data_IF_403260784943
#
_entry.id   IF_403260784943
#
_cell.length_a   1.000
_cell.length_b   1.000
_cell.length_c   1.000
_cell.angle_alpha   90.00
_cell.angle_beta   90.00
_cell.angle_gamma   90.00
#
_symmetry.space_group_name_H-M   'P 1'
#
loop_
_entity.id
_entity.type
_entity.pdbx_description
1 polymer ?
2 non-polymer ?
3 non-polymer ?
4 water ?
#
# COMPACT_ATOMS: atom_id res chain seq x y z
N UNK A 14 5.30 20.75 7.50
CA UNK A 14 4.44 19.65 7.93
C UNK A 14 5.14 18.31 7.90
N UNK A 15 5.83 18.04 6.79
CA UNK A 15 6.53 16.79 6.62
C UNK A 15 7.67 16.68 7.61
N UNK A 16 7.78 15.53 8.23
CA UNK A 16 8.80 15.26 9.22
C UNK A 16 9.87 14.39 8.59
N UNK A 17 11.09 14.93 8.52
CA UNK A 17 12.24 14.18 8.06
C UNK A 17 12.77 13.37 9.23
N UNK A 18 12.93 12.08 9.03
CA UNK A 18 13.39 11.21 10.10
C UNK A 18 14.38 10.26 9.43
N UNK A 19 15.66 10.47 9.73
CA UNK A 19 16.72 9.91 8.91
C UNK A 19 16.49 10.26 7.47
N UNK A 20 16.51 9.23 6.63
CA UNK A 20 16.33 9.35 5.19
C UNK A 20 14.89 9.13 4.75
N UNK A 21 13.96 9.06 5.70
CA UNK A 21 12.55 8.86 5.42
C UNK A 21 11.76 10.12 5.74
N UNK A 22 10.54 10.18 5.24
CA UNK A 22 9.65 11.31 5.45
C UNK A 22 8.31 10.79 5.94
N UNK A 23 7.75 11.48 6.94
CA UNK A 23 6.48 11.09 7.52
C UNK A 23 5.55 12.28 7.48
N UNK A 24 4.30 12.05 7.09
CA UNK A 24 3.34 13.14 6.95
C UNK A 24 2.00 12.73 7.56
N UNK A 25 1.51 13.49 8.55
CA UNK A 25 0.21 13.18 9.12
C UNK A 25 -0.90 13.51 8.14
N UNK A 26 -1.78 12.54 7.89
CA UNK A 26 -2.91 12.73 6.98
C UNK A 26 -4.24 12.90 7.69
N UNK A 27 -4.36 12.36 8.90
CA UNK A 27 -5.58 12.39 9.70
C UNK A 27 -5.16 12.16 11.14
N UNK A 28 -6.06 12.35 12.11
CA UNK A 28 -5.63 12.19 13.51
C UNK A 28 -4.93 10.87 13.82
N UNK A 29 -5.30 9.78 13.15
CA UNK A 29 -4.73 8.48 13.44
C UNK A 29 -4.00 7.87 12.23
N UNK A 30 -3.64 8.67 11.23
CA UNK A 30 -3.09 8.14 9.98
C UNK A 30 -1.91 8.98 9.54
N UNK A 31 -0.81 8.31 9.19
CA UNK A 31 0.38 8.96 8.66
C UNK A 31 0.84 8.24 7.40
N UNK A 32 1.43 9.00 6.49
CA UNK A 32 2.07 8.43 5.32
C UNK A 32 3.58 8.30 5.58
N UNK A 33 4.15 7.11 5.32
CA UNK A 33 5.58 6.93 5.37
C UNK A 33 6.12 6.98 3.96
N UNK A 34 7.30 7.60 3.78
CA UNK A 34 7.91 7.71 2.46
C UNK A 34 9.38 7.36 2.56
N UNK A 35 9.82 6.48 1.65
CA UNK A 35 11.20 6.06 1.58
C UNK A 35 11.69 6.10 0.14
N UNK A 36 13.01 6.14 -0.04
CA UNK A 36 13.57 6.43 -1.36
C UNK A 36 14.61 5.39 -1.76
N UNK A 37 14.64 5.05 -3.05
CA UNK A 37 15.66 4.16 -3.58
C UNK A 37 16.06 4.65 -4.95
N UNK A 38 17.36 4.69 -5.20
CA UNK A 38 17.84 5.04 -6.53
C UNK A 38 17.49 3.95 -7.53
N UNK A 39 16.93 4.34 -8.67
CA UNK A 39 16.69 3.45 -9.80
C UNK A 39 17.29 4.09 -11.02
N UNK A 40 18.41 3.59 -11.54
CA UNK A 40 19.02 4.17 -12.74
C UNK A 40 18.00 4.41 -13.85
N UNK A 41 17.92 5.64 -14.32
CA UNK A 41 16.92 6.05 -15.29
C UNK A 41 15.70 6.73 -14.71
N UNK A 42 15.45 6.55 -13.41
CA UNK A 42 14.33 7.21 -12.73
C UNK A 42 14.77 8.22 -11.68
N UNK A 43 15.99 8.14 -11.19
CA UNK A 43 16.38 8.95 -10.06
C UNK A 43 16.10 8.24 -8.74
N UNK A 44 16.03 9.03 -7.67
CA UNK A 44 15.72 8.54 -6.34
C UNK A 44 14.20 8.50 -6.19
N UNK A 45 13.63 7.31 -6.21
CA UNK A 45 12.18 7.12 -6.34
C UNK A 45 11.53 7.04 -4.97
N UNK A 46 10.55 7.90 -4.73
CA UNK A 46 9.79 7.85 -3.49
C UNK A 46 8.77 6.71 -3.56
N UNK A 47 8.57 6.05 -2.43
CA UNK A 47 7.46 5.11 -2.32
C UNK A 47 6.76 5.38 -1.01
N UNK A 48 5.42 5.42 -1.05
CA UNK A 48 4.61 5.76 0.12
C UNK A 48 3.84 4.55 0.62
N UNK A 49 3.74 4.45 1.94
CA UNK A 49 2.83 3.54 2.64
C UNK A 49 2.10 4.29 3.74
N UNK A 50 1.40 3.55 4.60
CA UNK A 50 0.60 4.15 5.66
C UNK A 50 0.93 3.54 7.01
N UNK A 51 0.66 4.35 8.03
CA UNK A 51 0.72 3.94 9.44
C UNK A 51 -0.61 4.39 10.04
N UNK A 52 -1.31 3.46 10.72
CA UNK A 52 -2.63 3.76 11.28
C UNK A 52 -2.62 3.38 12.75
N UNK A 53 -3.03 4.31 13.62
CA UNK A 53 -3.25 3.96 15.02
C UNK A 53 -4.70 3.52 15.18
N UNK A 54 -4.89 2.33 15.76
CA UNK A 54 -6.22 1.82 16.05
C UNK A 54 -6.26 1.57 17.56
N UNK A 55 -6.74 2.56 18.32
CA UNK A 55 -6.76 2.43 19.76
C UNK A 55 -5.36 2.27 20.29
N UNK A 56 -5.09 1.17 21.00
CA UNK A 56 -3.80 0.91 21.61
C UNK A 56 -2.80 0.15 20.76
N UNK A 57 -3.00 0.09 19.45
CA UNK A 57 -2.05 -0.58 18.59
C UNK A 57 -1.89 0.18 17.28
N UNK A 58 -0.85 -0.20 16.54
CA UNK A 58 -0.52 0.42 15.26
C UNK A 58 -0.55 -0.64 14.16
N UNK A 59 -1.04 -0.23 12.99
CA UNK A 59 -1.12 -1.09 11.82
C UNK A 59 -0.33 -0.42 10.72
N UNK A 60 0.43 -1.20 9.96
CA UNK A 60 1.27 -0.67 8.89
C UNK A 60 0.79 -1.21 7.54
N UNK A 61 0.73 -0.32 6.54
CA UNK A 61 0.48 -0.71 5.16
C UNK A 61 1.74 -0.43 4.36
N UNK A 62 2.33 -1.51 3.84
CA UNK A 62 3.55 -1.55 3.03
C UNK A 62 4.84 -1.37 3.82
N UNK A 63 5.88 -2.11 3.45
CA UNK A 63 7.20 -1.81 3.99
C UNK A 63 7.80 -0.61 3.27
N UNK A 64 9.00 -0.21 3.67
CA UNK A 64 9.83 0.65 2.85
C UNK A 64 10.59 -0.23 1.84
N UNK A 65 11.46 0.40 1.04
CA UNK A 65 12.19 -0.36 0.04
C UNK A 65 13.13 -1.41 0.66
N UNK A 66 13.71 -1.14 1.83
CA UNK A 66 14.73 -2.00 2.39
C UNK A 66 14.41 -2.33 3.85
N UNK A 67 15.12 -3.33 4.37
CA UNK A 67 14.99 -3.70 5.77
C UNK A 67 15.41 -2.53 6.65
N UNK A 68 16.56 -1.91 6.35
CA UNK A 68 17.03 -0.79 7.18
C UNK A 68 16.00 0.33 7.23
N UNK A 69 15.43 0.69 6.08
CA UNK A 69 14.43 1.75 6.07
C UNK A 69 13.19 1.33 6.85
N UNK A 70 12.82 0.04 6.74
CA UNK A 70 11.64 -0.43 7.45
C UNK A 70 11.85 -0.42 8.95
N UNK A 71 13.05 -0.81 9.41
CA UNK A 71 13.39 -0.66 10.83
C UNK A 71 13.27 0.80 11.26
N UNK A 72 13.62 1.74 10.36
CA UNK A 72 13.49 3.16 10.70
C UNK A 72 12.02 3.56 10.83
N UNK A 73 11.12 2.98 10.01
CA UNK A 73 9.69 3.21 10.21
C UNK A 73 9.29 2.77 11.62
N UNK A 74 9.77 1.59 12.05
CA UNK A 74 9.42 1.12 13.37
C UNK A 74 10.00 2.01 14.47
N UNK A 75 11.20 2.55 14.24
CA UNK A 75 11.78 3.51 15.17
C UNK A 75 10.94 4.79 15.26
N UNK A 76 10.49 5.30 14.11
CA UNK A 76 9.62 6.48 14.12
C UNK A 76 8.34 6.19 14.90
N UNK A 77 7.73 5.03 14.66
CA UNK A 77 6.51 4.66 15.38
C UNK A 77 6.78 4.67 16.89
N UNK A 78 7.92 4.10 17.30
CA UNK A 78 8.23 4.04 18.73
C UNK A 78 8.35 5.43 19.33
N UNK A 79 8.95 6.36 18.58
CA UNK A 79 9.17 7.71 19.08
C UNK A 79 7.89 8.53 19.08
N UNK A 80 7.11 8.43 18.01
CA UNK A 80 5.98 9.35 17.81
C UNK A 80 4.63 8.81 18.28
N UNK A 81 4.49 7.49 18.36
CA UNK A 81 3.24 6.87 18.80
C UNK A 81 3.44 6.03 20.05
N UNK A 82 4.51 5.23 20.10
CA UNK A 82 4.86 4.45 21.29
C UNK A 82 3.75 3.47 21.68
N UNK A 83 3.29 2.71 20.69
CA UNK A 83 2.34 1.63 20.89
C UNK A 83 2.79 0.47 20.02
N UNK A 84 2.42 -0.76 20.39
CA UNK A 84 2.90 -1.91 19.62
C UNK A 84 2.32 -1.93 18.22
N UNK A 85 3.11 -2.42 17.27
CA UNK A 85 2.66 -2.64 15.90
C UNK A 85 2.06 -4.03 15.82
N UNK A 86 0.73 -4.10 15.67
CA UNK A 86 0.02 -5.37 15.71
C UNK A 86 0.17 -6.17 14.44
N UNK A 87 0.23 -5.51 13.28
CA UNK A 87 0.33 -6.22 12.01
C UNK A 87 0.74 -5.24 10.93
N UNK A 88 1.16 -5.82 9.82
CA UNK A 88 1.40 -5.09 8.59
C UNK A 88 0.77 -5.85 7.44
N UNK A 89 0.24 -5.10 6.46
CA UNK A 89 -0.26 -5.69 5.24
C UNK A 89 0.48 -5.01 4.09
N UNK A 90 0.93 -5.82 3.13
CA UNK A 90 1.70 -5.31 2.00
C UNK A 90 0.92 -5.54 0.72
N UNK A 91 1.04 -4.62 -0.23
CA UNK A 91 0.04 -4.50 -1.28
C UNK A 91 0.41 -5.10 -2.64
N UNK A 92 1.67 -5.52 -2.86
CA UNK A 92 2.01 -6.42 -3.97
C UNK A 92 3.48 -6.80 -3.84
N UNK A 93 3.88 -7.78 -4.64
CA UNK A 93 5.24 -8.32 -4.56
C UNK A 93 6.23 -7.57 -5.46
N UNK A 94 6.44 -6.29 -5.15
CA UNK A 94 7.55 -5.51 -5.67
C UNK A 94 8.31 -4.94 -4.48
N UNK A 95 9.56 -4.53 -4.73
CA UNK A 95 10.47 -4.16 -3.64
C UNK A 95 9.98 -2.96 -2.84
N UNK A 96 9.33 -1.99 -3.50
CA UNK A 96 8.90 -0.83 -2.75
C UNK A 96 7.83 -1.16 -1.72
N UNK A 97 7.11 -2.27 -1.87
CA UNK A 97 6.02 -2.65 -0.97
C UNK A 97 6.41 -3.76 -0.01
N UNK A 98 7.35 -4.62 -0.39
CA UNK A 98 7.67 -5.82 0.37
C UNK A 98 9.16 -5.95 0.63
N UNK A 99 9.98 -4.95 0.27
CA UNK A 99 11.41 -5.08 0.43
C UNK A 99 11.87 -5.17 1.86
N UNK A 100 11.06 -4.72 2.82
CA UNK A 100 11.49 -4.72 4.21
C UNK A 100 10.82 -5.77 5.08
N UNK A 101 10.33 -6.86 4.47
CA UNK A 101 9.63 -7.90 5.23
C UNK A 101 10.46 -8.45 6.38
N UNK A 102 11.76 -8.70 6.14
CA UNK A 102 12.59 -9.29 7.20
C UNK A 102 12.65 -8.39 8.43
N UNK A 103 12.65 -7.07 8.23
CA UNK A 103 12.67 -6.16 9.37
C UNK A 103 11.39 -6.29 10.19
N UNK A 104 10.24 -6.44 9.54
CA UNK A 104 8.99 -6.65 10.28
C UNK A 104 9.04 -7.95 11.06
N UNK A 105 9.54 -9.01 10.41
CA UNK A 105 9.62 -10.29 11.09
C UNK A 105 10.60 -10.26 12.25
N UNK A 106 11.74 -9.58 12.08
CA UNK A 106 12.71 -9.46 13.17
C UNK A 106 12.11 -8.73 14.37
N UNK A 107 11.14 -7.86 14.15
CA UNK A 107 10.47 -7.11 15.20
C UNK A 107 9.29 -7.86 15.79
N UNK A 108 8.99 -9.04 15.28
CA UNK A 108 7.89 -9.84 15.79
C UNK A 108 6.52 -9.42 15.31
N UNK A 109 6.44 -8.72 14.17
CA UNK A 109 5.17 -8.20 13.66
C UNK A 109 4.54 -9.23 12.73
N UNK A 110 3.27 -9.50 12.93
CA UNK A 110 2.53 -10.41 12.06
C UNK A 110 2.30 -9.74 10.71
N UNK A 111 2.57 -10.46 9.62
CA UNK A 111 2.51 -9.85 8.30
C UNK A 111 1.52 -10.59 7.40
N UNK A 112 0.90 -9.82 6.51
CA UNK A 112 -0.18 -10.30 5.65
C UNK A 112 0.03 -9.78 4.23
N UNK A 113 -0.28 -10.62 3.24
CA UNK A 113 -0.27 -10.21 1.84
C UNK A 113 -1.29 -11.06 1.11
N UNK A 114 -1.74 -10.58 -0.05
CA UNK A 114 -2.46 -11.45 -0.99
C UNK A 114 -1.74 -12.78 -1.12
N UNK A 115 -2.49 -13.89 -1.06
CA UNK A 115 -1.90 -15.20 -1.32
C UNK A 115 -1.03 -15.18 -2.56
N UNK A 116 -1.48 -14.50 -3.62
CA UNK A 116 -0.71 -14.47 -4.86
C UNK A 116 0.60 -13.70 -4.69
N UNK A 117 0.59 -12.61 -3.88
CA UNK A 117 1.85 -11.94 -3.55
C UNK A 117 2.81 -12.86 -2.84
N UNK A 118 2.31 -13.69 -1.91
CA UNK A 118 3.21 -14.59 -1.22
C UNK A 118 3.75 -15.65 -2.17
N UNK A 119 2.91 -16.10 -3.09
CA UNK A 119 3.36 -17.06 -4.10
C UNK A 119 4.46 -16.47 -4.96
N UNK A 120 4.31 -15.20 -5.35
CA UNK A 120 5.26 -14.56 -6.26
C UNK A 120 6.51 -14.07 -5.54
N UNK A 121 6.46 -13.91 -4.23
CA UNK A 121 7.54 -13.20 -3.55
C UNK A 121 8.91 -13.81 -3.85
N UNK A 122 9.12 -15.13 -3.73
CA UNK A 122 10.46 -15.66 -3.98
C UNK A 122 11.00 -15.33 -5.34
N UNK A 123 10.22 -15.52 -6.42
CA UNK A 123 10.72 -15.23 -7.75
C UNK A 123 10.94 -13.72 -7.95
N UNK A 124 10.22 -12.88 -7.22
CA UNK A 124 10.42 -11.44 -7.29
C UNK A 124 11.56 -10.95 -6.43
N UNK A 125 12.20 -11.84 -5.66
CA UNK A 125 13.27 -11.43 -4.79
C UNK A 125 12.84 -10.93 -3.45
N UNK A 126 11.60 -11.21 -3.05
CA UNK A 126 11.02 -10.75 -1.80
C UNK A 126 10.92 -11.93 -0.85
N UNK A 127 10.80 -11.61 0.43
CA UNK A 127 10.41 -12.56 1.46
C UNK A 127 8.88 -12.51 1.58
N UNK A 128 8.24 -13.69 1.60
CA UNK A 128 6.78 -13.74 1.73
C UNK A 128 6.32 -13.25 3.09
N UNK A 129 5.11 -12.69 3.14
CA UNK A 129 4.45 -12.46 4.42
C UNK A 129 4.11 -13.78 5.08
N UNK A 130 3.81 -13.73 6.37
CA UNK A 130 3.52 -14.94 7.13
C UNK A 130 2.13 -15.49 6.86
N UNK A 131 1.20 -14.62 6.47
CA UNK A 131 -0.20 -14.96 6.32
C UNK A 131 -0.68 -14.51 4.96
N UNK A 132 -1.60 -15.30 4.40
CA UNK A 132 -2.14 -15.06 3.08
C UNK A 132 -3.60 -14.63 3.12
N UNK A 133 -3.87 -13.51 2.47
CA UNK A 133 -5.24 -13.04 2.29
C UNK A 133 -5.85 -13.68 1.06
N UNK A 134 -7.12 -14.05 1.16
CA UNK A 134 -7.84 -14.47 -0.03
C UNK A 134 -9.08 -13.61 -0.16
N UNK A 135 -9.65 -13.61 -1.35
CA UNK A 135 -10.63 -12.60 -1.72
C UNK A 135 -11.85 -13.29 -2.31
N UNK A 136 -13.02 -12.75 -1.99
CA UNK A 136 -14.26 -13.19 -2.61
C UNK A 136 -14.27 -12.80 -4.09
N UNK A 137 -15.23 -13.39 -4.82
CA UNK A 137 -15.35 -13.07 -6.24
C UNK A 137 -15.57 -11.59 -6.47
N UNK A 138 -16.20 -10.90 -5.52
CA UNK A 138 -16.44 -9.46 -5.66
C UNK A 138 -15.23 -8.60 -5.29
N UNK A 139 -14.12 -9.20 -4.86
CA UNK A 139 -12.93 -8.44 -4.52
C UNK A 139 -12.69 -8.18 -3.05
N UNK A 140 -13.72 -8.25 -2.21
CA UNK A 140 -13.49 -7.96 -0.79
C UNK A 140 -12.75 -9.11 -0.12
N UNK A 141 -11.82 -8.76 0.77
CA UNK A 141 -11.07 -9.79 1.48
C UNK A 141 -12.02 -10.74 2.19
N UNK A 142 -11.67 -12.01 2.19
CA UNK A 142 -12.37 -12.94 3.03
C UNK A 142 -12.03 -12.61 4.48
N UNK A 143 -13.01 -12.27 5.31
CA UNK A 143 -12.69 -11.71 6.64
C UNK A 143 -11.86 -12.59 7.54
N UNK A 144 -12.01 -13.91 7.45
CA UNK A 144 -11.24 -14.76 8.32
C UNK A 144 -9.75 -14.74 7.99
N UNK A 145 -9.38 -14.31 6.78
CA UNK A 145 -7.97 -14.22 6.46
C UNK A 145 -7.34 -12.91 6.86
N UNK A 146 -8.14 -11.93 7.29
CA UNK A 146 -7.64 -10.63 7.74
C UNK A 146 -8.14 -10.37 9.16
N UNK A 147 -7.80 -11.25 10.12
CA UNK A 147 -8.30 -11.07 11.48
C UNK A 147 -7.67 -9.84 12.13
N UNK A 148 -8.45 -9.16 12.95
CA UNK A 148 -7.93 -8.05 13.76
C UNK A 148 -7.42 -6.90 12.92
N UNK A 149 -7.95 -6.73 11.70
CA UNK A 149 -7.55 -5.62 10.85
C UNK A 149 -8.16 -4.29 11.24
N UNK A 150 -9.07 -4.26 12.21
CA UNK A 150 -9.59 -3.00 12.68
C UNK A 150 -10.22 -2.20 11.56
N UNK A 151 -9.80 -0.93 11.41
CA UNK A 151 -10.38 -0.07 10.37
C UNK A 151 -9.86 -0.35 8.97
N UNK A 152 -8.89 -1.25 8.78
CA UNK A 152 -8.37 -1.49 7.43
C UNK A 152 -9.34 -2.37 6.65
N UNK A 153 -9.80 -1.87 5.52
CA UNK A 153 -10.73 -2.58 4.65
C UNK A 153 -9.98 -2.96 3.37
N UNK A 154 -9.71 -4.23 3.18
CA UNK A 154 -8.82 -4.67 2.11
C UNK A 154 -9.62 -5.17 0.92
N UNK A 155 -9.25 -4.69 -0.27
CA UNK A 155 -10.02 -4.93 -1.49
C UNK A 155 -9.07 -5.27 -2.64
N UNK A 156 -9.34 -6.39 -3.31
CA UNK A 156 -8.62 -6.76 -4.53
C UNK A 156 -9.39 -6.26 -5.73
N UNK A 157 -8.89 -5.26 -6.46
CA UNK A 157 -9.68 -4.65 -7.53
C UNK A 157 -9.61 -5.39 -8.84
N UNK A 158 -8.82 -6.45 -8.94
CA UNK A 158 -8.53 -7.09 -10.20
C UNK A 158 -7.10 -6.81 -10.61
N UNK A 159 -6.59 -7.56 -11.59
CA UNK A 159 -5.22 -7.33 -12.04
C UNK A 159 -5.07 -5.99 -12.74
N UNK A 160 -3.95 -5.33 -12.49
CA UNK A 160 -3.72 -4.03 -13.07
C UNK A 160 -2.24 -3.71 -13.16
N UNK A 161 -1.76 -2.90 -12.21
CA UNK A 161 -0.33 -2.67 -12.11
C UNK A 161 0.42 -4.00 -12.01
N UNK A 162 -0.09 -4.92 -11.20
CA UNK A 162 0.37 -6.30 -11.18
C UNK A 162 -0.86 -7.18 -11.05
N UNK A 163 -0.64 -8.49 -11.20
CA UNK A 163 -1.73 -9.45 -11.04
C UNK A 163 -2.21 -9.52 -9.60
N UNK A 164 -1.33 -9.21 -8.64
CA UNK A 164 -1.61 -9.39 -7.22
C UNK A 164 -1.95 -8.12 -6.46
N UNK A 165 -1.99 -6.97 -7.12
CA UNK A 165 -2.13 -5.72 -6.38
C UNK A 165 -3.43 -5.67 -5.57
N UNK A 166 -3.31 -5.20 -4.33
CA UNK A 166 -4.48 -5.01 -3.46
C UNK A 166 -4.50 -3.56 -2.96
N UNK A 167 -5.64 -3.16 -2.42
CA UNK A 167 -5.88 -1.78 -2.00
C UNK A 167 -6.52 -1.79 -0.62
N UNK A 168 -6.46 -0.64 0.07
CA UNK A 168 -6.87 -0.60 1.47
C UNK A 168 -7.59 0.71 1.76
N UNK A 169 -8.80 0.64 2.30
CA UNK A 169 -9.48 1.82 2.80
C UNK A 169 -9.37 1.87 4.31
N UNK A 170 -9.46 3.07 4.89
CA UNK A 170 -9.36 3.24 6.33
C UNK A 170 -10.69 3.73 6.85
N UNK A 171 -11.44 2.84 7.49
CA UNK A 171 -12.72 3.21 8.07
C UNK A 171 -12.54 4.33 9.10
N UNK A 172 -13.53 5.21 9.16
CA UNK A 172 -13.43 6.34 10.06
C UNK A 172 -12.66 7.51 9.50
N UNK A 173 -12.20 7.43 8.25
CA UNK A 173 -11.46 8.50 7.59
C UNK A 173 -12.01 8.66 6.19
N UNK A 174 -11.50 9.66 5.48
CA UNK A 174 -11.81 9.84 4.07
C UNK A 174 -10.72 9.27 3.16
N UNK A 175 -9.92 8.33 3.65
CA UNK A 175 -8.67 7.94 3.00
C UNK A 175 -8.84 6.54 2.41
N UNK A 176 -8.38 6.37 1.17
CA UNK A 176 -8.22 5.06 0.57
C UNK A 176 -6.86 5.00 -0.11
N UNK A 177 -6.22 3.86 -0.01
CA UNK A 177 -4.86 3.68 -0.49
C UNK A 177 -4.88 2.79 -1.72
N UNK A 178 -4.46 3.33 -2.87
CA UNK A 178 -4.40 2.58 -4.10
C UNK A 178 -3.06 1.94 -4.39
N UNK A 179 -2.05 2.17 -3.56
CA UNK A 179 -0.75 1.57 -3.83
C UNK A 179 -0.21 2.00 -5.19
N UNK A 180 0.41 1.06 -5.89
CA UNK A 180 0.96 1.41 -7.19
C UNK A 180 -0.05 1.28 -8.32
N UNK A 181 -1.29 0.87 -8.01
CA UNK A 181 -2.32 0.84 -9.03
C UNK A 181 -2.71 2.23 -9.50
N UNK A 182 -2.75 3.20 -8.59
CA UNK A 182 -3.28 4.53 -8.88
C UNK A 182 -2.13 5.52 -8.97
N UNK A 183 -2.19 6.38 -10.00
CA UNK A 183 -1.28 7.50 -10.19
C UNK A 183 -2.05 8.80 -10.04
N UNK A 184 -1.34 9.89 -9.79
CA UNK A 184 -1.98 11.17 -9.47
C UNK A 184 -2.73 11.76 -10.67
N UNK A 185 -3.58 12.76 -10.36
CA UNK A 185 -4.51 13.33 -11.33
C UNK A 185 -3.81 14.08 -12.45
N UNK A 186 -2.53 14.41 -12.31
CA UNK A 186 -1.77 15.01 -13.39
C UNK A 186 -0.63 14.12 -13.87
N UNK A 187 -0.67 12.84 -13.52
CA UNK A 187 0.38 11.93 -13.94
C UNK A 187 0.35 11.75 -15.45
N UNK A 188 1.50 11.39 -15.99
CA UNK A 188 1.69 11.34 -17.41
C UNK A 188 1.88 9.92 -17.93
N UNK A 189 2.21 8.99 -17.05
CA UNK A 189 2.33 7.60 -17.45
C UNK A 189 1.86 6.76 -16.29
N UNK A 190 1.59 5.50 -16.57
CA UNK A 190 1.22 4.54 -15.55
C UNK A 190 2.43 3.84 -14.94
N UNK A 191 3.64 4.34 -15.22
CA UNK A 191 4.82 3.84 -14.55
C UNK A 191 5.29 2.48 -15.03
N UNK A 192 5.61 1.60 -14.09
CA UNK A 192 6.14 0.28 -14.41
C UNK A 192 5.00 -0.64 -14.83
N UNK A 193 4.95 -0.96 -16.12
CA UNK A 193 3.96 -1.86 -16.70
C UNK A 193 4.52 -3.25 -17.01
N UNK A 194 5.75 -3.54 -16.58
CA UNK A 194 6.36 -4.82 -16.91
C UNK A 194 5.60 -6.02 -16.40
N UNK A 195 4.93 -5.89 -15.24
CA UNK A 195 4.15 -6.99 -14.68
C UNK A 195 2.66 -6.71 -14.78
N UNK A 196 2.26 -5.73 -15.58
CA UNK A 196 0.89 -5.26 -15.59
C UNK A 196 0.00 -6.12 -16.47
N UNK A 197 -1.30 -5.94 -16.24
CA UNK A 197 -2.41 -6.55 -17.03
C UNK A 197 -3.11 -5.38 -17.73
N UNK A 198 -2.62 -5.01 -18.93
CA UNK A 198 -3.10 -3.84 -19.71
C UNK A 198 -4.59 -3.97 -20.07
N UNK A 199 -5.02 -5.18 -20.35
CA UNK A 199 -6.43 -5.45 -20.70
C UNK A 199 -7.35 -5.09 -19.54
N UNK A 200 -6.99 -5.46 -18.31
CA UNK A 200 -7.88 -5.26 -17.13
C UNK A 200 -7.55 -4.05 -16.27
N UNK A 201 -6.46 -3.32 -16.55
CA UNK A 201 -6.03 -2.21 -15.69
C UNK A 201 -7.15 -1.19 -15.49
N UNK A 202 -7.75 -0.69 -16.59
CA UNK A 202 -8.72 0.39 -16.44
C UNK A 202 -9.88 -0.05 -15.55
N UNK A 203 -10.39 -1.27 -15.76
CA UNK A 203 -11.50 -1.75 -14.97
C UNK A 203 -11.10 -1.91 -13.51
N UNK A 204 -9.87 -2.37 -13.26
CA UNK A 204 -9.39 -2.55 -11.91
C UNK A 204 -9.27 -1.22 -11.19
N UNK A 205 -8.78 -0.18 -11.89
CA UNK A 205 -8.72 1.15 -11.28
C UNK A 205 -10.11 1.66 -10.94
N UNK A 206 -11.09 1.48 -11.85
CA UNK A 206 -12.45 1.94 -11.54
C UNK A 206 -13.06 1.10 -10.44
N UNK A 207 -12.73 -0.19 -10.36
CA UNK A 207 -13.24 -1.01 -9.27
C UNK A 207 -12.75 -0.51 -7.91
N UNK A 208 -11.48 -0.08 -7.83
CA UNK A 208 -10.97 0.53 -6.60
C UNK A 208 -11.81 1.75 -6.21
N UNK A 209 -12.08 2.64 -7.17
CA UNK A 209 -12.87 3.81 -6.85
C UNK A 209 -14.27 3.45 -6.37
N UNK A 210 -14.87 2.44 -6.98
CA UNK A 210 -16.23 2.04 -6.63
C UNK A 210 -16.27 1.32 -5.28
N UNK A 211 -15.18 0.65 -4.90
CA UNK A 211 -15.12 -0.03 -3.60
C UNK A 211 -15.07 0.97 -2.45
N UNK A 212 -14.50 2.15 -2.69
CA UNK A 212 -14.33 3.17 -1.65
C UNK A 212 -14.95 4.48 -2.13
N UNK A 213 -16.27 4.50 -2.33
CA UNK A 213 -16.91 5.63 -3.06
C UNK A 213 -16.86 6.95 -2.32
N UNK A 214 -16.74 6.94 -1.00
CA UNK A 214 -16.74 8.18 -0.24
C UNK A 214 -15.33 8.63 0.17
N UNK A 215 -14.29 7.91 -0.26
CA UNK A 215 -12.92 8.35 0.01
C UNK A 215 -12.60 9.57 -0.84
N UNK A 216 -12.27 10.67 -0.18
CA UNK A 216 -11.92 11.90 -0.88
C UNK A 216 -10.43 12.14 -0.92
N UNK A 217 -9.64 11.45 -0.09
CA UNK A 217 -8.19 11.53 -0.15
C UNK A 217 -7.65 10.19 -0.63
N UNK A 218 -7.02 10.19 -1.79
CA UNK A 218 -6.49 9.00 -2.41
C UNK A 218 -4.98 9.01 -2.24
N UNK A 219 -4.48 8.06 -1.48
CA UNK A 219 -3.05 7.89 -1.22
C UNK A 219 -2.52 6.85 -2.19
N UNK A 220 -1.28 7.06 -2.66
CA UNK A 220 -0.73 6.15 -3.66
C UNK A 220 0.77 6.05 -3.46
N UNK A 221 1.36 5.08 -4.12
CA UNK A 221 2.76 4.79 -3.82
C UNK A 221 3.71 5.86 -4.31
N UNK A 222 3.47 6.44 -5.50
CA UNK A 222 4.51 7.20 -6.19
C UNK A 222 4.10 8.64 -6.48
N UNK A 223 3.13 9.17 -5.73
CA UNK A 223 2.75 10.57 -5.78
C UNK A 223 2.18 10.94 -4.44
N UNK A 224 2.16 12.24 -4.15
CA UNK A 224 1.54 12.74 -2.93
C UNK A 224 0.03 12.51 -2.98
N UNK A 225 -0.64 12.56 -1.83
CA UNK A 225 -2.08 12.28 -1.82
C UNK A 225 -2.84 13.26 -2.70
N UNK A 226 -3.91 12.76 -3.31
CA UNK A 226 -4.64 13.53 -4.31
C UNK A 226 -6.14 13.32 -4.10
N UNK A 227 -6.93 14.06 -4.87
CA UNK A 227 -8.37 13.89 -4.82
C UNK A 227 -8.77 12.66 -5.65
N UNK A 228 -10.08 12.40 -5.72
CA UNK A 228 -10.58 11.28 -6.50
C UNK A 228 -10.29 11.44 -7.98
N UNK A 229 -9.89 12.63 -8.42
CA UNK A 229 -9.46 12.80 -9.81
C UNK A 229 -8.25 11.92 -10.14
N UNK A 230 -7.48 11.49 -9.13
CA UNK A 230 -6.42 10.53 -9.39
C UNK A 230 -7.01 9.23 -9.93
N UNK A 231 -8.16 8.81 -9.40
CA UNK A 231 -8.78 7.57 -9.85
C UNK A 231 -9.30 7.72 -11.28
N UNK A 232 -10.12 8.76 -11.51
CA UNK A 232 -10.65 9.01 -12.86
C UNK A 232 -9.53 9.19 -13.86
N UNK A 233 -8.48 9.93 -13.50
CA UNK A 233 -7.39 10.13 -14.44
C UNK A 233 -6.64 8.84 -14.71
N UNK A 234 -6.33 8.10 -13.65
CA UNK A 234 -5.66 6.80 -13.84
C UNK A 234 -6.50 5.90 -14.74
N UNK A 235 -7.81 5.83 -14.48
CA UNK A 235 -8.67 5.02 -15.32
C UNK A 235 -8.68 5.55 -16.76
N UNK A 236 -8.74 6.87 -16.93
CA UNK A 236 -8.77 7.43 -18.28
C UNK A 236 -7.49 7.15 -19.03
N UNK A 237 -6.34 7.12 -18.34
CA UNK A 237 -5.08 6.75 -18.99
C UNK A 237 -5.02 5.25 -19.29
N UNK A 238 -5.51 4.42 -18.37
CA UNK A 238 -5.52 2.99 -18.64
C UNK A 238 -6.51 2.62 -19.73
N UNK A 239 -7.52 3.46 -19.95
CA UNK A 239 -8.54 3.23 -21.01
C UNK A 239 -7.82 3.12 -22.35
N UNK A 240 -6.70 3.84 -22.49
CA UNK A 240 -5.87 3.91 -23.73
C UNK A 240 -5.04 2.64 -23.90
N UNK A 241 -4.85 1.85 -22.83
CA UNK A 241 -4.01 0.63 -22.88
C UNK A 241 -4.76 -0.52 -23.56
N UNK A 242 -6.08 -0.42 -23.68
CA UNK A 242 -6.88 -1.50 -24.33
C UNK A 242 -7.93 -0.89 -25.26
X LIG B 1 9.18 1.63 -10.12
X LIG B 1 8.33 3.16 -11.84
X LIG B 1 8.35 4.32 -10.88
X LIG B 1 7.23 5.29 -11.19
X LIG B 1 9.06 0.32 -9.89
X LIG B 1 8.94 -0.17 -8.45
X LIG B 1 10.25 -0.85 -8.05
X LIG B 1 8.12 3.72 -9.48
X LIG B 1 9.21 2.70 -9.11
X LIG B 1 9.40 2.15 -11.51
X LIG B 1 7.80 -1.19 -8.26
X LIG B 1 7.61 6.55 -11.39
X LIG B 1 9.08 -0.51 -10.81
X LIG B 1 6.05 4.91 -11.26
X LIG B 1 6.17 -0.52 -8.63
X LIG C 1 5.62 0.88 -6.88
X LIG D 1 4.86 -2.38 -8.29
#
# INVERSE_FOLDING_TARGET
GEIRPTIGQQMETGDQRFGDLVFRQLAPNVWQHTSYLDMPGFGAVASNGLIVRDGGRVLVVDTAWTDDQTAQILNWIKQEINLPVALAVVTHAHQDKMGGMDALHAAGIATYANALSNQLAPQEGMVAAQHSLTFAANGWVEPATAPNFGPLKVFYPGPGHTSDNITVGIDGTDIAFGGCLIKDSKAKSLGNLGDADTEHYAASARAFGAAFPKASMIVMSHSAPDSRAAITHTARMADKLR
EFF N1 C4 C5 C6 C7 C8 C10 C1 C2 C3 C9 N2 O1 O2 S1
ZN ZN
ZN ZN
#
